data_IF_124192180729
#
_entry.id   IF_124192180729
#
_cell.length_a   1.000
_cell.length_b   1.000
_cell.length_c   1.000
_cell.angle_alpha   90.00
_cell.angle_beta   90.00
_cell.angle_gamma   90.00
#
_symmetry.space_group_name_H-M   'P 1'
#
loop_
_entity.id
_entity.type
_entity.pdbx_description
1 polymer ?
#
# COMPACT_ATOMS: atom_id res chain seq x y z
N UNK A 1 -14.75 12.06 -5.91
CA UNK A 1 -13.93 10.54 -5.90
C UNK A 1 -14.89 9.51 -4.91
N UNK A 2 -15.85 9.74 -4.95
CA UNK A 2 -16.75 8.71 -3.72
C UNK A 2 -17.78 7.60 -4.42
N UNK A 3 -17.27 7.17 -5.27
CA UNK A 3 -18.16 6.41 -6.44
C UNK A 3 -18.13 4.54 -6.43
N UNK A 4 -16.58 4.34 -5.72
CA UNK A 4 -15.51 3.24 -5.41
C UNK A 4 -16.06 1.97 -4.44
N UNK A 5 -16.69 2.85 -3.58
CA UNK A 5 -16.95 2.47 -2.32
C UNK A 5 -18.35 1.29 -2.35
N UNK A 6 -19.02 1.55 -2.88
CA UNK A 6 -20.14 0.64 -3.79
C UNK A 6 -19.86 -0.75 -3.73
N UNK A 7 -19.59 -2.11 -3.11
CA UNK A 7 -19.07 -3.09 -3.81
C UNK A 7 -17.37 -3.71 -3.79
N UNK A 8 -16.96 -2.77 -3.13
CA UNK A 8 -15.38 -2.95 -2.99
C UNK A 8 -15.72 -3.91 -1.31
N UNK A 9 -15.20 -5.35 -1.87
CA UNK A 9 -15.00 -6.45 -1.04
C UNK A 9 -13.79 -6.09 0.39
N UNK A 10 -13.07 -5.33 -0.48
CA UNK A 10 -11.14 -4.42 0.51
C UNK A 10 -11.27 -3.28 0.41
N UNK A 11 -10.65 -2.33 1.17
CA UNK A 11 -10.59 -0.74 0.30
C UNK A 11 -9.09 -0.71 0.87
N UNK A 12 -8.44 -0.16 -0.24
CA UNK A 12 -7.07 -0.21 -0.22
C UNK A 12 -6.97 1.82 0.12
N UNK A 13 -6.35 2.51 0.95
CA UNK A 13 -6.26 3.85 0.91
C UNK A 13 -4.32 4.15 0.84
N UNK A 14 -4.53 5.25 0.44
CA UNK A 14 -2.96 6.05 -0.02
C UNK A 14 -2.88 6.83 1.52
N UNK A 15 -1.49 6.01 2.53
CA UNK A 15 -1.36 6.83 3.23
C UNK A 15 -0.69 8.43 2.92
N UNK A 16 -0.57 8.79 1.72
CA UNK A 16 0.01 9.83 1.13
C UNK A 16 -0.16 11.05 0.36
N UNK A 17 -1.90 10.20 0.06
CA UNK A 17 -2.75 11.20 -0.34
C UNK A 17 -4.22 11.15 0.72
N UNK A 18 -4.36 11.90 1.76
CA UNK A 18 -4.97 12.15 2.83
C UNK A 18 -6.50 13.12 2.44
N UNK A 19 -6.74 12.77 1.48
CA UNK A 19 -8.06 13.19 0.71
C UNK A 19 -8.40 11.85 0.20
N UNK A 20 -8.58 10.54 0.50
CA UNK A 20 -8.19 9.28 0.41
C UNK A 20 -9.07 8.83 0.83
N UNK A 21 -8.93 8.88 2.38
CA UNK A 21 -9.64 8.37 3.76
C UNK A 21 -11.28 8.79 3.16
N UNK A 22 -12.19 7.21 3.28
CA UNK A 22 -13.40 7.21 2.68
C UNK A 22 -14.23 7.05 4.14
N UNK A 23 -15.30 7.24 4.18
CA UNK A 23 -16.45 6.66 5.60
C UNK A 23 -16.38 5.67 5.23
N UNK A 24 -15.27 4.78 5.87
CA UNK A 24 -15.67 3.29 5.69
C UNK A 24 -16.88 2.74 6.70
N UNK A 25 -17.60 2.35 5.91
CA UNK A 25 -18.71 1.46 6.36
C UNK A 25 -17.91 0.46 8.01
N UNK A 26 -18.56 0.26 9.01
CA UNK A 26 -18.00 -0.17 9.97
C UNK A 26 -18.21 -2.04 9.25
N UNK A 27 -16.80 -2.66 9.49
CA UNK A 27 -16.94 -3.71 8.81
C UNK A 27 -16.49 -4.54 7.82
N UNK A 28 -15.47 -3.12 7.01
CA UNK A 28 -14.99 -3.68 5.28
C UNK A 28 -13.41 -3.59 6.16
N UNK A 29 -12.80 -4.91 5.48
CA UNK A 29 -11.47 -4.63 5.72
C UNK A 29 -11.01 -3.70 5.00
N UNK A 30 -10.26 -2.92 5.65
CA UNK A 30 -9.14 -1.49 5.09
C UNK A 30 -7.73 -1.81 5.42
N UNK A 31 -7.34 -2.09 4.38
CA UNK A 31 -5.81 -2.02 3.71
C UNK A 31 -5.56 -0.25 3.44
N UNK A 32 -4.44 -0.37 4.02
CA UNK A 32 -3.39 0.58 3.54
C UNK A 32 -1.99 0.69 2.76
N UNK A 33 -1.98 1.88 1.78
CA UNK A 33 -0.26 1.31 1.26
C UNK A 33 0.37 2.75 1.34
N UNK A 34 1.56 2.98 1.37
CA UNK A 34 2.45 4.39 1.09
C UNK A 34 4.11 3.85 1.43
N UNK A 35 4.67 5.02 0.67
CA UNK A 35 6.36 4.89 0.94
C UNK A 35 7.38 4.39 2.03
N UNK A 36 6.05 5.33 3.07
CA UNK A 36 6.86 4.58 4.86
C UNK A 36 6.78 3.54 5.34
N UNK A 37 7.34 2.84 6.34
CA UNK A 37 7.29 1.93 6.87
C UNK A 37 5.77 1.42 7.26
N UNK A 38 5.82 -0.33 6.88
CA UNK A 38 4.08 -0.06 7.00
C UNK A 38 4.13 -0.83 8.60
N UNK A 39 2.31 -0.59 8.56
CA UNK A 39 2.11 -1.13 10.34
C UNK A 39 0.99 -2.11 10.20
N UNK A 40 0.40 -2.54 10.72
CA UNK A 40 -0.87 -3.82 10.53
C UNK A 40 -1.91 -3.25 9.23
N UNK A 41 -2.03 -4.44 8.39
CA UNK A 41 -2.89 -4.39 7.32
C UNK A 41 -2.42 -3.43 6.32
N UNK A 42 -0.90 -2.85 5.84
CA UNK A 42 -0.51 -1.99 5.50
C UNK A 42 0.58 -2.37 4.52
N UNK A 43 0.87 -1.70 3.65
CA UNK A 43 1.54 -1.90 2.57
C UNK A 43 2.81 -0.83 2.39
N UNK A 44 4.21 -1.01 2.32
CA UNK A 44 5.13 -0.42 2.45
C UNK A 44 6.50 -0.66 1.69
N UNK A 45 7.60 0.65 2.09
CA UNK A 45 9.23 0.49 2.15
C UNK A 45 9.07 0.02 3.38
N UNK A 46 10.23 -1.23 3.63
CA UNK A 46 11.02 -1.27 4.63
C UNK A 46 12.42 -1.38 4.43
N UNK A 47 13.30 -0.83 5.02
CA UNK A 47 15.20 -0.72 4.74
C UNK A 47 15.80 -1.66 5.57
N UNK A 48 16.21 -2.75 4.79
CA UNK A 48 17.07 -3.86 6.02
C UNK A 48 18.76 -4.33 5.17
N UNK A 49 19.42 -3.70 5.76
CA UNK A 49 20.86 -4.02 5.60
C UNK A 49 20.97 -2.70 4.34
N UNK A 50 20.38 -2.00 4.45
CA UNK A 50 20.83 -0.50 3.57
C UNK A 50 19.76 -0.87 1.89
N UNK A 51 19.59 -2.63 1.86
CA UNK A 51 18.37 -2.47 1.08
C UNK A 51 16.89 -2.38 1.01
N UNK A 52 16.11 -1.53 0.25
CA UNK A 52 14.59 -1.18 0.11
C UNK A 52 13.72 -2.46 0.04
N UNK A 53 12.78 -2.62 0.30
CA UNK A 53 11.65 -3.71 0.11
C UNK A 53 10.21 -3.55 -0.16
N UNK A 54 9.40 -3.77 -1.08
CA UNK A 54 8.49 -3.46 -0.88
C UNK A 54 7.90 -4.41 0.03
N UNK A 55 6.98 -4.55 1.53
CA UNK A 55 6.61 -5.13 2.47
C UNK A 55 5.09 -4.89 2.87
N UNK A 56 4.78 -6.17 3.12
CA UNK A 56 3.13 -6.16 3.96
C UNK A 56 3.71 -6.35 5.49
N UNK A 57 3.31 -5.51 6.20
CA UNK A 57 2.82 -5.48 7.72
C UNK A 57 4.66 -5.18 8.13
N UNK A 58 4.98 -6.82 8.25
CA UNK A 58 6.24 -6.75 8.91
C UNK A 58 7.18 -7.96 8.40
N UNK A 59 6.33 -8.22 7.07
CA UNK A 59 7.42 -9.58 6.27
C UNK A 59 7.85 -8.32 4.73
N UNK A 60 8.90 -8.77 4.24
CA UNK A 60 9.18 -8.04 3.45
C UNK A 60 9.08 -8.98 1.86
N UNK A 61 8.57 -8.27 1.20
CA UNK A 61 8.06 -9.64 0.07
C UNK A 61 9.25 -9.37 -1.46
N UNK A 62 9.41 -8.40 -1.62
CA UNK A 62 10.86 -7.85 -2.53
C UNK A 62 11.39 -6.67 -2.52
N UNK A 63 12.67 -7.02 -3.17
CA UNK A 63 13.37 -5.99 -3.19
C UNK A 63 13.00 -4.68 -4.11
N UNK A 64 12.99 -3.88 -3.44
CA UNK A 64 12.54 -2.65 -5.10
C UNK A 64 13.88 -2.54 -6.04
N UNK A 65 14.84 -2.89 -5.64
CA UNK A 65 16.26 -2.97 -7.02
C UNK A 65 15.58 -4.05 -7.96
N UNK A 66 14.44 -5.30 -7.55
CA UNK A 66 13.93 -6.21 -8.53
C UNK A 66 12.80 -5.27 -9.65
N UNK A 67 12.56 -4.18 -8.87
CA UNK A 67 11.45 -3.77 -9.77
C UNK A 67 11.93 -2.74 -11.13
N UNK A 68 11.38 -3.13 -12.29
CA UNK A 68 11.74 -3.11 -13.94
C UNK A 68 11.50 -1.64 -13.84
N UNK A 69 10.64 -1.04 -13.01
CA UNK A 69 10.41 0.30 -12.80
C UNK A 69 11.00 1.42 -11.41
N UNK A 70 12.11 2.36 -11.65
CA UNK A 70 12.57 3.41 -11.12
C UNK A 70 11.58 4.11 -10.56
N UNK A 71 12.02 4.77 -9.20
CA UNK A 71 11.09 6.28 -8.92
C UNK A 71 10.17 5.89 -7.61
N UNK A 72 9.34 6.78 -7.04
CA UNK A 72 8.58 6.65 -5.92
C UNK A 72 7.73 6.38 -6.11
N UNK A 73 6.76 6.99 -7.02
CA UNK A 73 5.56 6.88 -7.50
C UNK A 73 5.56 5.49 -8.38
N UNK A 74 6.57 4.94 -9.01
CA UNK A 74 6.53 3.52 -9.40
C UNK A 74 6.48 2.36 -8.09
N UNK A 75 6.69 2.77 -7.11
CA UNK A 75 7.19 1.87 -5.77
C UNK A 75 5.70 1.95 -5.33
N UNK A 76 5.06 3.33 -5.21
CA UNK A 76 3.47 3.53 -4.61
C UNK A 76 2.74 2.43 -5.46
N UNK A 77 2.48 3.04 -7.04
CA UNK A 77 1.73 2.37 -7.60
C UNK A 77 1.94 0.42 -7.27
N UNK A 78 3.10 -0.06 -7.26
CA UNK A 78 3.18 -1.30 -7.08
C UNK A 78 2.87 -1.83 -6.27
N UNK A 79 2.78 -0.86 -4.39
CA UNK A 79 2.06 -1.43 -3.86
C UNK A 79 0.85 -1.12 -3.14
N UNK A 80 0.36 -0.68 -4.50
CA UNK A 80 -1.19 -0.54 -4.57
C UNK A 80 -1.78 -1.99 -5.19
N UNK A 81 -1.27 -2.45 -6.29
CA UNK A 81 -1.41 -3.36 -7.23
C UNK A 81 -0.97 -4.42 -5.96
N UNK A 82 -0.09 -4.75 -5.23
CA UNK A 82 0.19 -5.45 -4.11
C UNK A 82 -1.20 -5.99 -3.43
N UNK A 83 -1.76 -4.30 -2.77
CA UNK A 83 -2.91 -4.16 -1.86
C UNK A 83 -4.15 -4.73 -2.65
N UNK A 84 -4.49 -4.71 -4.22
CA UNK A 84 -5.55 -5.25 -4.69
C UNK A 84 -5.71 -6.75 -5.34
N UNK A 85 -4.46 -7.11 -5.19
CA UNK A 85 -4.71 -8.46 -5.97
C UNK A 85 -5.21 -10.00 -4.78
#
# INVERSE_FOLDING_TARGET
KHRIFRGARQVVVNRQDALSRPLIGEGLPCWTFGLNKPDFHGFGLREENGEKFLAFQFENLMPVSELKVRGAHNQANALAALALG
#
